data_IF_405161904755
#
_entry.id   IF_405161904755
#
_cell.length_a   1.000
_cell.length_b   1.000
_cell.length_c   1.000
_cell.angle_alpha   90.00
_cell.angle_beta   90.00
_cell.angle_gamma   90.00
#
_symmetry.space_group_name_H-M   'P 1'
#
loop_
_entity.id
_entity.type
_entity.pdbx_description
1 polymer ?
#
# COMPACT_ATOMS: atom_id res chain seq x y z
N UNK A 1 5.97 26.69 0.17
CA UNK A 1 6.27 25.88 1.05
C UNK A 1 6.49 24.72 0.13
N UNK A 2 7.98 24.50 0.12
CA UNK A 2 8.26 23.01 -1.28
C UNK A 2 7.96 21.81 -0.26
N UNK A 3 6.94 20.73 -0.59
CA UNK A 3 6.54 20.04 0.18
C UNK A 3 7.16 18.44 -0.02
N UNK A 4 8.63 18.89 0.65
CA UNK A 4 9.42 17.47 0.55
C UNK A 4 9.34 16.99 1.84
N UNK A 5 8.77 15.68 1.95
CA UNK A 5 8.50 14.60 3.22
C UNK A 5 9.65 13.82 3.06
N UNK A 6 10.31 14.34 4.91
CA UNK A 6 11.09 12.88 4.98
C UNK A 6 10.49 11.98 5.73
N UNK A 7 10.35 10.68 5.71
CA UNK A 7 9.64 9.68 6.30
C UNK A 7 10.85 8.80 6.69
N UNK A 8 10.67 7.77 7.74
CA UNK A 8 11.35 6.90 8.43
C UNK A 8 12.03 5.94 6.98
N UNK A 9 10.81 5.29 6.31
CA UNK A 9 10.82 4.57 5.32
C UNK A 9 11.22 4.97 3.93
N UNK A 10 11.28 6.41 3.75
CA UNK A 10 11.86 6.89 2.20
C UNK A 10 11.56 8.32 2.17
N UNK A 11 12.18 8.97 1.01
CA UNK A 11 11.54 10.57 0.87
C UNK A 11 10.67 10.39 -0.13
N UNK A 12 9.62 11.47 -0.26
CA UNK A 12 8.58 11.59 -1.02
C UNK A 12 8.32 13.48 -1.66
N UNK A 13 7.79 13.36 -2.40
CA UNK A 13 7.70 14.98 -2.76
C UNK A 13 7.20 15.59 -4.32
N UNK A 14 6.98 16.58 -5.01
CA UNK A 14 6.79 16.82 -5.77
C UNK A 14 7.98 16.92 -6.63
N UNK A 15 8.07 16.10 -7.53
CA UNK A 15 8.88 16.10 -9.23
C UNK A 15 9.57 17.11 -9.43
N UNK A 16 10.55 18.00 -9.85
CA UNK A 16 11.39 19.52 -10.29
C UNK A 16 10.80 20.71 -9.22
N UNK A 17 10.30 19.92 -8.11
CA UNK A 17 10.09 21.11 -7.23
C UNK A 17 11.40 20.65 -6.02
N UNK A 18 11.12 19.41 -5.64
CA UNK A 18 11.67 18.90 -4.28
C UNK A 18 12.02 17.68 -4.49
N UNK A 19 11.67 16.34 -5.33
CA UNK A 19 11.88 15.56 -6.11
C UNK A 19 12.66 15.87 -6.94
N UNK A 20 14.39 16.27 -6.68
CA UNK A 20 15.41 15.96 -8.45
C UNK A 20 16.20 15.31 -8.50
N UNK A 21 17.11 14.89 -9.29
CA UNK A 21 18.36 13.76 -9.46
C UNK A 21 19.42 14.11 -8.38
N UNK A 22 19.51 15.37 -7.65
CA UNK A 22 20.47 15.18 -7.05
C UNK A 22 20.33 15.02 -5.41
N UNK A 23 18.61 14.76 -5.39
CA UNK A 23 18.36 14.86 -4.22
C UNK A 23 18.35 12.91 -3.70
N UNK A 24 17.94 12.62 -4.71
CA UNK A 24 17.95 11.20 -5.24
C UNK A 24 19.04 10.12 -4.85
N UNK A 25 20.38 11.22 -5.77
CA UNK A 25 21.50 10.79 -5.48
C UNK A 25 22.30 10.58 -4.16
N UNK A 26 21.77 12.05 -3.69
CA UNK A 26 22.42 12.07 -1.91
C UNK A 26 21.64 10.38 -1.29
N UNK A 27 20.46 10.51 -1.22
CA UNK A 27 19.71 9.33 -0.49
C UNK A 27 19.88 8.14 -0.88
N UNK A 28 20.27 7.74 -2.21
CA UNK A 28 20.98 6.75 -2.62
C UNK A 28 22.01 6.35 -2.13
N UNK A 29 23.09 7.66 -2.14
CA UNK A 29 24.14 7.35 -1.42
C UNK A 29 24.49 6.97 -0.17
N UNK A 30 23.60 7.76 0.92
CA UNK A 30 23.37 7.08 2.36
C UNK A 30 22.65 6.05 2.31
N UNK A 31 21.76 5.44 1.66
CA UNK A 31 21.12 3.80 1.35
C UNK A 31 22.52 3.41 1.10
N UNK A 32 23.14 3.47 0.04
CA UNK A 32 24.04 2.47 -0.31
C UNK A 32 25.36 2.20 0.85
N UNK A 33 25.68 3.73 1.32
CA UNK A 33 26.65 3.69 2.53
C UNK A 33 26.09 2.75 3.68
N UNK A 34 24.97 2.83 4.17
CA UNK A 34 23.75 1.93 5.32
C UNK A 34 24.20 0.59 4.64
N UNK A 35 24.18 0.26 3.55
CA UNK A 35 24.08 -0.97 3.07
C UNK A 35 25.75 -1.73 3.17
N UNK A 36 26.42 -0.92 3.25
CA UNK A 36 27.75 -1.25 3.47
C UNK A 36 28.53 -2.33 2.14
N UNK A 37 28.43 -1.89 0.65
CA UNK A 37 28.84 -2.35 -0.34
C UNK A 37 27.82 -3.72 -0.83
N UNK A 38 26.23 -4.03 0.24
CA UNK A 38 25.97 -5.34 -0.36
C UNK A 38 25.06 -5.03 -1.68
N UNK A 39 24.84 -6.63 -1.95
CA UNK A 39 24.00 -6.37 -3.14
C UNK A 39 22.39 -6.20 -2.89
N UNK A 40 22.01 -4.95 -3.98
CA UNK A 40 20.59 -3.98 -3.77
C UNK A 40 20.00 -3.98 -5.36
N UNK A 41 18.47 -4.42 -4.49
CA UNK A 41 17.76 -4.25 -5.78
C UNK A 41 16.79 -3.17 -6.34
N UNK A 42 16.93 -2.86 -7.36
CA UNK A 42 16.34 -1.23 -7.60
C UNK A 42 14.75 -1.73 -8.50
N UNK A 43 13.93 -1.15 -8.18
CA UNK A 43 12.57 -1.15 -8.91
C UNK A 43 11.28 -0.16 -9.43
N UNK A 44 10.73 0.85 -9.82
CA UNK A 44 10.10 1.95 -10.17
C UNK A 44 8.67 1.26 -10.78
N UNK A 45 7.99 2.31 -10.46
CA UNK A 45 6.24 2.32 -11.47
C UNK A 45 6.69 2.74 -12.54
N UNK A 46 5.76 3.39 -13.48
CA UNK A 46 5.63 3.63 -15.03
C UNK A 46 5.51 5.24 -14.66
N UNK A 47 5.71 6.05 -13.90
CA UNK A 47 5.45 7.78 -13.84
C UNK A 47 6.90 8.27 -14.79
N UNK A 48 6.24 8.94 -15.78
CA UNK A 48 7.11 9.77 -16.46
C UNK A 48 8.65 9.97 -15.83
N UNK A 49 8.16 10.67 -14.78
CA UNK A 49 9.78 10.53 -13.90
C UNK A 49 10.56 9.57 -13.60
N UNK A 50 10.18 8.70 -13.63
CA UNK A 50 10.85 7.04 -13.13
C UNK A 50 11.73 7.15 -13.68
N UNK A 51 12.05 6.76 -14.93
CA UNK A 51 13.59 7.02 -15.73
C UNK A 51 14.72 7.69 -14.98
N UNK A 52 14.56 8.96 -15.28
CA UNK A 52 15.33 10.06 -14.53
C UNK A 52 16.08 9.79 -13.03
N UNK A 53 14.58 9.15 -12.23
CA UNK A 53 15.41 9.66 -10.73
C UNK A 53 15.79 7.88 -10.68
N UNK A 54 15.49 7.01 -11.96
CA UNK A 54 16.32 5.50 -11.14
C UNK A 54 17.41 5.45 -12.13
N UNK A 55 17.88 6.10 -13.20
CA UNK A 55 19.34 6.68 -13.40
C UNK A 55 20.19 7.10 -12.44
N UNK A 56 19.87 8.27 -11.69
CA UNK A 56 20.31 8.44 -10.62
C UNK A 56 20.73 7.63 -9.26
N UNK A 57 19.61 7.14 -9.00
CA UNK A 57 19.89 6.02 -7.70
C UNK A 57 20.50 4.96 -7.54
N UNK A 58 20.64 4.11 -9.56
CA UNK A 58 21.53 3.48 -9.76
C UNK A 58 23.31 4.03 -9.76
N UNK A 59 23.30 4.91 -10.09
CA UNK A 59 24.62 5.47 -10.68
C UNK A 59 25.27 6.29 -8.79
N UNK A 60 24.25 6.36 -8.48
CA UNK A 60 24.69 6.52 -6.56
C UNK A 60 25.13 5.33 -5.68
N UNK A 61 24.40 3.88 -6.26
CA UNK A 61 24.11 2.77 -5.30
C UNK A 61 25.98 2.07 -6.21
N UNK A 62 26.12 2.01 -7.04
CA UNK A 62 27.27 1.77 -8.22
C UNK A 62 28.70 2.35 -7.58
N UNK A 63 28.38 3.80 -7.21
CA UNK A 63 29.18 4.38 -6.79
C UNK A 63 29.79 4.28 -4.89
N UNK A 64 28.72 3.62 -4.66
CA UNK A 64 29.16 3.61 -2.92
C UNK A 64 29.56 2.11 -2.97
N UNK A 65 30.08 1.28 -4.26
CA UNK A 65 30.27 -0.15 -4.37
C UNK A 65 29.19 -1.47 -3.88
N UNK A 66 28.14 -0.79 -4.41
CA UNK A 66 26.51 -1.74 -4.09
C UNK A 66 26.71 -2.79 -5.59
N UNK A 67 26.65 -3.70 -5.67
CA UNK A 67 25.94 -4.57 -6.79
C UNK A 67 24.73 -4.29 -6.74
N UNK A 68 24.17 -3.86 -8.10
CA UNK A 68 22.73 -3.67 -8.32
C UNK A 68 22.58 -4.55 -9.19
N UNK A 69 21.12 -4.65 -8.92
CA UNK A 69 20.00 -5.61 -9.52
C UNK A 69 19.13 -4.73 -9.83
N UNK A 70 18.91 -4.37 -10.91
CA UNK A 70 18.33 -3.54 -12.20
C UNK A 70 16.76 -4.20 -12.13
N UNK A 71 15.61 -4.31 -11.28
CA UNK A 71 14.01 -5.05 -12.28
C UNK A 71 13.27 -4.02 -12.93
N UNK A 72 14.09 -3.09 -13.38
CA UNK A 72 13.25 -1.81 -14.20
C UNK A 72 11.76 -1.48 -13.74
N UNK A 73 10.95 -1.22 -14.33
CA UNK A 73 9.08 -1.55 -13.55
C UNK A 73 8.74 -2.71 -13.62
N UNK A 74 8.83 -2.43 -11.86
CA UNK A 74 8.68 -3.72 -10.90
C UNK A 74 7.30 -3.08 -9.97
N UNK A 75 6.34 -4.00 -9.82
CA UNK A 75 5.55 -3.91 -8.45
C UNK A 75 6.30 -4.22 -7.19
N UNK A 76 5.85 -3.18 -6.44
CA UNK A 76 6.57 -2.97 -5.08
C UNK A 76 7.07 -4.16 -4.24
N UNK A 77 5.62 -4.85 -4.17
CA UNK A 77 5.60 -6.05 -3.46
C UNK A 77 6.35 -7.46 -4.34
N UNK A 78 6.38 -7.05 -5.65
CA UNK A 78 7.52 -7.78 -6.31
C UNK A 78 8.55 -7.93 -5.93
N UNK A 79 9.33 -6.29 -6.00
CA UNK A 79 10.28 -6.10 -5.37
C UNK A 79 10.66 -6.80 -4.20
N UNK A 80 10.01 -6.25 -3.37
CA UNK A 80 10.03 -6.55 -1.86
C UNK A 80 10.44 -8.27 -1.18
N UNK A 81 9.73 -8.87 -2.30
CA UNK A 81 9.51 -10.24 -2.45
C UNK A 81 10.97 -11.17 -2.93
N UNK A 82 11.43 -9.93 -4.00
CA UNK A 82 13.05 -10.45 -4.46
C UNK A 82 14.18 -10.33 -3.48
N UNK A 83 13.84 -9.30 -3.04
CA UNK A 83 14.97 -9.35 -1.92
C UNK A 83 15.59 -10.13 -1.22
N UNK A 84 14.17 -10.78 -0.51
CA UNK A 84 14.66 -11.85 0.04
C UNK A 84 14.75 -13.07 -0.65
N UNK A 85 14.18 -13.47 -1.67
CA UNK A 85 14.40 -14.41 -2.58
C UNK A 85 15.80 -14.53 -3.03
N UNK A 86 16.74 -13.32 -3.34
CA UNK A 86 18.21 -13.34 -3.64
C UNK A 86 19.09 -12.85 -2.68
N UNK A 87 18.62 -13.43 -1.21
CA UNK A 87 19.64 -12.44 0.12
C UNK A 87 20.16 -11.59 -0.43
N UNK A 88 19.59 -10.50 -0.77
CA UNK A 88 19.95 -9.06 -1.17
C UNK A 88 19.73 -8.07 0.33
N UNK A 89 20.79 -7.18 0.36
CA UNK A 89 20.98 -6.15 1.66
C UNK A 89 19.81 -5.54 1.67
N UNK A 90 19.21 -5.12 0.73
CA UNK A 90 17.81 -4.35 0.72
C UNK A 90 17.43 -3.95 -0.99
N UNK A 91 16.49 -2.88 -1.08
CA UNK A 91 16.34 -2.46 -2.16
C UNK A 91 15.51 -1.05 -2.25
N UNK A 92 15.69 -0.59 -3.19
CA UNK A 92 15.57 1.15 -3.63
C UNK A 92 13.40 0.72 -4.16
N UNK A 93 12.59 1.47 -4.14
CA UNK A 93 11.22 1.18 -4.82
C UNK A 93 11.68 2.75 -4.97
N UNK A 94 11.25 3.15 -6.45
CA UNK A 94 10.91 4.23 -7.07
C UNK A 94 9.62 4.48 -7.59
N UNK A 95 8.62 4.94 -6.44
CA UNK A 95 7.15 5.24 -6.76
C UNK A 95 6.19 5.61 -5.38
N UNK A 96 5.50 6.94 -5.98
CA UNK A 96 4.77 7.55 -4.98
C UNK A 96 3.35 6.59 -5.06
N UNK A 97 3.05 5.32 -5.21
CA UNK A 97 2.00 4.84 -5.01
C UNK A 97 0.93 5.35 -5.32
N UNK A 98 -0.15 5.67 -4.38
CA UNK A 98 -1.39 6.10 -4.41
C UNK A 98 -1.71 7.91 -5.02
N UNK A 99 -0.49 8.40 -5.12
CA UNK A 99 -0.33 9.98 -5.60
C UNK A 99 -0.62 10.51 -7.21
N UNK A 100 -0.55 11.52 -7.73
CA UNK A 100 -0.84 11.60 -8.59
C UNK A 100 0.51 12.06 -9.17
N UNK A 101 0.27 12.49 -10.67
CA UNK A 101 1.79 12.27 -11.42
C UNK A 101 2.52 13.00 -11.20
N UNK A 102 2.33 13.98 -10.37
CA UNK A 102 3.31 15.21 -10.13
C UNK A 102 4.28 14.42 -8.62
N UNK A 103 3.77 13.91 -7.92
CA UNK A 103 4.55 12.96 -7.16
C UNK A 103 5.78 11.62 -7.41
N UNK A 104 6.64 11.30 -7.19
CA UNK A 104 7.54 10.37 -7.05
C UNK A 104 8.16 10.47 -5.37
N UNK A 105 8.34 9.21 -4.94
CA UNK A 105 9.69 9.27 -3.54
C UNK A 105 10.00 7.75 -4.30
N UNK A 106 11.39 8.30 -3.49
CA UNK A 106 12.53 6.75 -3.21
C UNK A 106 11.76 6.12 -1.89
N UNK A 107 11.78 5.06 -1.82
CA UNK A 107 10.97 4.23 -0.59
C UNK A 107 12.04 3.28 -0.12
N UNK A 108 12.72 2.77 0.96
CA UNK A 108 14.31 2.05 1.37
C UNK A 108 13.27 0.51 1.92
N UNK A 109 14.22 -0.46 1.59
CA UNK A 109 13.29 -1.85 1.90
C UNK A 109 14.58 -2.51 2.35
N UNK A 110 14.43 -2.94 3.66
CA UNK A 110 15.41 -4.12 4.15
C UNK A 110 15.64 -5.21 3.17
N UNK A 111 16.73 -6.06 4.50
CA UNK A 111 17.25 -7.02 3.71
C UNK A 111 15.49 -8.64 4.31
N UNK A 112 15.20 -7.78 5.03
CA UNK A 112 13.63 -9.09 5.35
C UNK A 112 12.61 -8.50 4.54
N UNK A 113 12.52 -7.80 3.33
CA UNK A 113 11.93 -7.02 2.39
C UNK A 113 10.88 -6.37 2.70
N UNK A 114 11.12 -5.90 4.05
CA UNK A 114 10.09 -4.36 4.66
C UNK A 114 10.58 -3.20 4.60
N UNK A 115 9.84 -2.18 4.41
CA UNK A 115 10.12 -0.99 4.87
C UNK A 115 11.14 -0.65 5.83
N UNK A 116 12.19 -0.07 5.77
CA UNK A 116 12.82 0.44 6.59
C UNK A 116 11.95 1.05 8.15
N UNK A 117 12.45 0.27 9.45
CA UNK A 117 11.96 0.44 10.62
C UNK A 117 12.22 1.66 10.88
N UNK A 118 12.02 2.48 11.97
CA UNK A 118 11.97 3.61 12.91
C UNK A 118 14.00 3.95 13.01
N UNK A 119 14.59 2.96 13.61
CA UNK A 119 16.08 2.75 13.85
C UNK A 119 16.64 2.65 12.70
N UNK A 120 16.57 1.98 11.25
CA UNK A 120 17.14 1.63 10.41
C UNK A 120 16.79 2.92 9.18
N UNK A 121 15.86 3.47 9.22
CA UNK A 121 15.75 4.79 8.97
C UNK A 121 16.33 5.99 9.20
N UNK A 122 16.58 6.06 10.76
CA UNK A 122 17.40 7.33 11.23
C UNK A 122 18.33 7.20 10.79
N UNK A 123 19.31 5.94 11.04
CA UNK A 123 20.55 5.49 10.09
C UNK A 123 20.97 6.24 8.93
N UNK A 124 19.94 5.78 7.90
CA UNK A 124 19.94 6.31 7.17
C UNK A 124 20.17 7.99 6.99
N UNK A 125 19.37 8.54 7.37
CA UNK A 125 18.89 9.98 7.49
C UNK A 125 20.10 11.02 8.21
N UNK A 126 20.54 9.73 9.11
CA UNK A 126 21.91 10.42 10.06
C UNK A 126 23.10 10.44 8.82
N UNK A 127 23.00 9.51 8.15
CA UNK A 127 24.24 9.55 7.20
C UNK A 127 24.05 10.24 6.12
N UNK A 128 22.64 10.61 5.89
CA UNK A 128 22.23 11.67 4.48
C UNK A 128 22.75 13.19 4.89
N UNK A 129 22.00 13.19 6.05
CA UNK A 129 22.66 14.83 7.11
C UNK A 129 24.24 15.16 6.90
N UNK A 130 24.80 14.15 7.51
CA UNK A 130 26.04 14.35 7.33
C UNK A 130 26.71 14.46 6.34
N UNK A 131 26.31 14.06 5.17
CA UNK A 131 26.99 14.30 3.94
C UNK A 131 27.96 13.63 3.61
N UNK A 132 28.73 12.60 4.66
CA UNK A 132 29.90 11.73 4.41
C UNK A 132 29.23 10.54 3.76
N UNK A 133 29.23 10.51 2.16
CA UNK A 133 28.58 8.85 2.15
C UNK A 133 30.16 8.25 1.70
N UNK A 134 30.39 6.94 1.50
CA UNK A 134 31.07 6.12 1.19
C UNK A 134 31.47 6.51 -0.59
N UNK A 135 32.43 5.91 -1.01
CA UNK A 135 32.85 5.99 -2.19
C UNK A 135 34.05 5.19 -2.34
N UNK A 136 33.72 4.31 -3.38
CA UNK A 136 34.28 2.89 -4.12
C UNK A 136 35.13 3.35 -4.34
N UNK A 137 36.43 2.87 -4.56
CA UNK A 137 38.08 3.24 -5.48
C UNK A 137 37.38 2.04 -6.78
N UNK A 138 38.03 2.65 -8.10
CA UNK A 138 37.70 2.10 -9.46
C UNK A 138 37.90 0.96 -9.36
N UNK A 139 38.71 -0.27 -9.09
CA UNK A 139 38.46 -1.84 -9.02
C UNK A 139 37.59 -2.10 -7.75
N UNK A 140 36.57 -1.32 -7.05
CA UNK A 140 35.46 -2.05 -6.16
C UNK A 140 34.17 -1.13 -6.27
N UNK A 141 34.14 -0.68 -7.62
CA UNK A 141 33.10 0.39 -7.84
C UNK A 141 31.65 -1.20 -7.99
N UNK A 142 30.89 -1.31 -7.66
CA UNK A 142 29.37 -1.85 -7.51
C UNK A 142 29.63 -2.37 -9.19
N UNK A 143 28.51 -3.53 -9.24
CA UNK A 143 28.39 -3.72 -10.86
C UNK A 143 26.77 -3.77 -11.54
N UNK A 144 26.18 -3.06 -12.46
CA UNK A 144 25.07 -3.02 -12.59
C UNK A 144 24.57 -4.94 -13.46
N UNK A 145 23.26 -5.09 -13.15
CA UNK A 145 23.11 -6.27 -13.53
C UNK A 145 21.63 -5.91 -14.30
N UNK A 146 21.13 -6.66 -15.17
CA UNK A 146 19.83 -6.56 -15.22
C UNK A 146 19.01 -7.68 -15.38
N UNK A 147 17.60 -7.75 -14.92
CA UNK A 147 16.64 -9.14 -15.05
C UNK A 147 15.71 -8.91 -15.33
N UNK A 148 15.16 -9.57 -16.27
CA UNK A 148 13.35 -10.10 -16.68
C UNK A 148 13.21 -11.16 -16.18
N UNK A 149 13.81 -11.89 -15.60
CA UNK A 149 12.95 -13.44 -14.86
C UNK A 149 12.34 -12.88 -13.80
N UNK A 150 12.25 -12.45 -13.03
CA UNK A 150 12.02 -12.13 -11.28
C UNK A 150 10.28 -12.51 -11.75
N UNK A 151 9.77 -11.86 -12.63
CA UNK A 151 8.47 -12.64 -12.32
C UNK A 151 8.06 -13.91 -12.45
N UNK A 152 8.48 -14.78 -13.34
CA UNK A 152 8.11 -15.99 -13.04
C UNK A 152 8.40 -17.08 -11.55
N UNK A 153 9.52 -16.04 -11.01
CA UNK A 153 10.21 -16.45 -9.67
C UNK A 153 9.03 -16.09 -8.44
N UNK A 154 8.40 -15.09 -8.52
CA UNK A 154 7.45 -14.48 -7.68
C UNK A 154 5.95 -15.34 -8.15
N UNK A 155 5.84 -15.43 -9.20
CA UNK A 155 4.38 -16.15 -10.05
C UNK A 155 4.31 -17.42 -9.49
N UNK A 156 5.47 -18.38 -9.42
CA UNK A 156 5.82 -19.87 -9.64
C UNK A 156 5.28 -19.76 -8.26
N UNK A 157 5.49 -19.17 -7.16
CA UNK A 157 5.99 -19.30 -5.61
C UNK A 157 4.19 -18.80 -5.32
N UNK A 158 3.71 -17.62 -6.18
CA UNK A 158 2.28 -17.51 -5.73
C UNK A 158 1.25 -18.47 -6.00
N UNK A 159 1.30 -19.31 -7.14
CA UNK A 159 0.66 -20.45 -7.57
C UNK A 159 0.34 -21.55 -6.61
N UNK A 160 1.80 -21.61 -6.16
CA UNK A 160 1.89 -22.99 -5.13
C UNK A 160 1.22 -22.78 -3.52
N UNK A 161 1.35 -21.49 -3.27
CA UNK A 161 1.09 -21.11 -2.22
C UNK A 161 -0.78 -20.70 -2.28
N UNK A 162 -1.35 -20.26 -3.12
CA UNK A 162 -2.82 -20.42 -3.62
C UNK A 162 -3.35 -21.76 -3.78
N UNK A 163 -4.62 -21.92 -4.24
CA UNK A 163 -5.01 -23.26 -5.02
C UNK A 163 -5.81 -22.79 -6.63
N UNK A 164 -4.60 -22.63 -7.19
CA UNK A 164 -4.69 -22.35 -8.53
C UNK A 164 -5.38 -23.46 -9.51
N UNK A 165 -5.64 -24.58 -8.85
CA UNK A 165 -6.35 -25.20 -9.88
C UNK A 165 -7.68 -24.50 -9.84
N UNK A 166 -8.46 -24.77 -8.07
CA UNK A 166 -9.74 -24.23 -8.44
C UNK A 166 -9.60 -23.28 -8.64
N UNK A 167 -9.16 -22.19 -8.67
CA UNK A 167 -9.11 -20.69 -9.72
C UNK A 167 -9.28 -21.22 -11.53
N UNK A 168 -8.40 -22.20 -11.87
CA UNK A 168 -8.35 -22.76 -13.41
C UNK A 168 -9.58 -23.39 -13.48
N UNK A 169 -10.06 -24.39 -12.59
CA UNK A 169 -11.48 -24.88 -13.16
C UNK A 169 -12.79 -24.02 -12.58
N UNK A 170 -12.49 -23.18 -12.19
CA UNK A 170 -13.66 -21.88 -12.25
C UNK A 170 -13.88 -21.27 -13.06
N UNK A 171 -13.03 -20.78 -14.44
CA UNK A 171 -12.90 -19.88 -15.69
C UNK A 171 -13.39 -18.88 -15.22
N UNK A 172 -12.90 -17.86 -14.12
CA UNK A 172 -13.58 -16.28 -13.66
C UNK A 172 -12.76 -15.78 -14.92
N UNK A 173 -14.36 -15.38 -15.18
CA UNK A 173 -13.70 -13.77 -16.15
C UNK A 173 -13.24 -12.42 -15.47
N UNK A 174 -12.16 -12.02 -15.17
CA UNK A 174 -11.55 -10.92 -14.25
C UNK A 174 -11.46 -9.67 -15.24
N UNK A 175 -11.67 -8.47 -15.02
CA UNK A 175 -11.04 -7.58 -15.31
C UNK A 175 -10.27 -6.94 -14.35
N UNK A 176 -9.15 -6.37 -14.85
CA UNK A 176 -8.15 -5.99 -14.04
C UNK A 176 -7.87 -4.41 -14.63
N UNK A 177 -7.63 -3.73 -13.70
CA UNK A 177 -7.35 -2.11 -14.02
C UNK A 177 -5.69 -1.98 -13.30
N UNK A 178 -4.81 -2.15 -13.87
CA UNK A 178 -3.29 -1.35 -13.24
C UNK A 178 -3.39 0.00 -13.41
N UNK A 179 -4.11 0.54 -13.67
CA UNK A 179 -4.10 2.85 -13.71
C UNK A 179 -2.97 2.68 -14.52
N UNK A 180 -2.48 1.95 -15.44
CA UNK A 180 -1.24 2.29 -16.25
C UNK A 180 0.31 1.87 -15.36
N UNK A 181 0.33 1.55 -14.52
CA UNK A 181 0.97 1.35 -13.77
C UNK A 181 2.19 0.45 -13.50
N UNK A 182 3.23 -0.09 -12.89
CA UNK A 182 3.77 -0.69 -12.16
C UNK A 182 2.97 -2.65 -13.14
N UNK A 183 1.75 -2.58 -12.59
CA UNK A 183 0.95 -3.57 -13.10
C UNK A 183 0.63 -3.61 -14.24
N UNK A 184 0.76 -3.07 -15.07
CA UNK A 184 0.67 -3.34 -16.35
C UNK A 184 1.69 -3.95 -17.09
N UNK A 185 0.92 -5.06 -18.15
CA UNK A 185 1.55 -6.19 -18.64
C UNK A 185 2.25 -7.10 -17.41
N UNK A 186 2.27 -6.76 -16.40
CA UNK A 186 2.48 -8.15 -15.27
C UNK A 186 1.18 -8.69 -15.36
N UNK A 187 0.00 -8.47 -15.28
CA UNK A 187 -0.97 -8.68 -15.25
C UNK A 187 -1.16 -10.20 -16.11
N UNK A 188 -0.99 -9.96 -17.15
CA UNK A 188 -0.95 -10.66 -18.36
C UNK A 188 -0.45 -12.44 -17.90
N UNK A 189 0.65 -12.32 -16.85
CA UNK A 189 2.11 -12.98 -16.41
C UNK A 189 0.88 -13.91 -15.23
N UNK A 190 0.15 -12.98 -14.19
CA UNK A 190 -0.69 -13.29 -13.46
C UNK A 190 -1.96 -14.12 -13.95
N UNK A 191 -2.57 -13.62 -14.91
CA UNK A 191 -3.47 -14.54 -15.46
C UNK A 191 -3.24 -16.24 -16.18
N UNK A 192 -2.03 -16.10 -16.63
CA UNK A 192 -0.92 -16.90 -17.25
C UNK A 192 -1.13 -18.30 -16.06
N UNK A 193 -0.87 -17.45 -14.96
CA UNK A 193 0.12 -18.23 -14.05
C UNK A 193 -1.61 -19.14 -13.02
N UNK A 194 -2.48 -18.38 -12.76
CA UNK A 194 -3.86 -18.71 -12.29
C UNK A 194 -4.44 -19.27 -13.28
N UNK A 195 -4.38 -19.30 -14.49
CA UNK A 195 -5.58 -19.58 -15.45
C UNK A 195 -7.07 -19.52 -15.67
N UNK A 196 -7.02 -18.05 -15.07
CA UNK A 196 -8.34 -16.88 -15.09
C UNK A 196 -8.64 -16.63 -16.85
N UNK A 197 -9.86 -15.95 -16.94
CA UNK A 197 -9.52 -15.26 -18.68
C UNK A 197 -9.38 -13.84 -18.02
N UNK A 198 -8.83 -13.00 -18.42
CA UNK A 198 -8.02 -11.73 -17.95
C UNK A 198 -8.64 -10.64 -19.35
N UNK A 199 -9.62 -9.86 -18.80
CA UNK A 199 -10.26 -8.67 -19.44
C UNK A 199 -9.03 -7.44 -18.80
N UNK A 200 -7.75 -7.05 -19.53
CA UNK A 200 -7.13 -6.17 -19.36
C UNK A 200 -7.90 -4.56 -19.80
N UNK A 201 -8.19 -3.39 -18.97
CA UNK A 201 -8.09 -2.03 -18.82
C UNK A 201 -6.87 -1.31 -18.63
N UNK A 202 -6.82 -0.44 -19.07
CA UNK A 202 -5.19 0.77 -18.47
C UNK A 202 -4.34 -0.19 -18.78
N UNK A 203 -4.12 -1.03 -19.62
CA UNK A 203 -2.74 -2.31 -19.46
C UNK A 203 -1.39 -1.83 -19.69
N UNK A 204 -1.20 -0.68 -20.08
CA UNK A 204 0.14 -0.30 -21.14
C UNK A 204 0.72 0.84 -19.82
N UNK A 205 1.99 0.46 -19.99
CA UNK A 205 2.64 1.06 -18.87
C UNK A 205 3.49 2.40 -19.71
N UNK A 206 2.99 3.27 -19.80
CA UNK A 206 3.13 4.47 -20.25
C UNK A 206 3.60 5.48 -19.24
N UNK A 207 2.77 5.75 -18.24
CA UNK A 207 2.82 6.17 -17.33
C UNK A 207 1.98 7.61 -16.91
N UNK A 208 0.68 7.55 -18.44
CA UNK A 208 -0.13 8.22 -17.90
C UNK A 208 -0.97 7.41 -16.98
N UNK A 209 -1.54 8.05 -15.93
CA UNK A 209 -2.61 7.22 -15.27
C UNK A 209 -3.97 7.94 -15.87
N UNK A 210 -4.87 6.97 -16.42
CA UNK A 210 -6.12 7.48 -16.85
C UNK A 210 -7.47 8.23 -15.76
N UNK A 211 -7.13 7.25 -14.74
CA UNK A 211 -7.38 8.45 -13.68
C UNK A 211 -6.90 8.09 -11.66
N UNK A 212 -7.20 8.70 -10.88
CA UNK A 212 -6.58 9.30 -9.86
C UNK A 212 -5.87 7.38 -9.48
N UNK A 213 -4.59 7.61 -9.60
CA UNK A 213 -4.02 6.08 -8.94
C UNK A 213 -4.53 5.32 -7.31
N UNK A 214 -4.72 6.48 -6.78
CA UNK A 214 -5.94 5.54 -5.65
C UNK A 214 -7.11 4.99 -6.07
N UNK A 215 -6.69 3.39 -5.81
CA UNK A 215 -8.05 2.42 -6.08
C UNK A 215 -9.46 2.68 -5.01
N UNK A 216 -10.09 3.55 -5.41
CA UNK A 216 -10.77 4.38 -4.37
C UNK A 216 -12.11 4.11 -5.27
N UNK A 217 -13.57 3.29 -5.15
CA UNK A 217 -15.32 3.43 -5.44
C UNK A 217 -14.99 4.19 -6.77
N UNK A 218 -15.13 5.51 -6.45
CA UNK A 218 -14.68 6.87 -7.48
C UNK A 218 -13.95 7.13 -8.88
N UNK A 219 -12.89 5.88 -8.69
CA UNK A 219 -12.10 5.84 -9.93
C UNK A 219 -12.20 4.28 -10.63
N UNK A 220 -13.14 3.61 -9.94
CA UNK A 220 -14.00 2.52 -10.58
C UNK A 220 -14.68 2.59 -11.64
N UNK A 221 -15.30 3.77 -12.38
CA UNK A 221 -16.59 3.86 -13.43
C UNK A 221 -16.40 3.08 -14.32
N UNK A 222 -14.96 3.24 -15.13
CA UNK A 222 -14.94 2.58 -15.98
C UNK A 222 -14.62 0.89 -16.03
N UNK A 223 -14.03 0.33 -15.40
CA UNK A 223 -14.11 -1.09 -14.81
C UNK A 223 -15.61 -1.64 -14.41
N UNK A 224 -16.57 -0.74 -13.99
CA UNK A 224 -17.99 -1.03 -13.39
C UNK A 224 -18.68 -1.32 -14.51
N UNK A 225 -18.42 -0.30 -15.79
CA UNK A 225 -19.10 0.14 -16.96
C UNK A 225 -18.82 -1.05 -17.87
N UNK A 226 -17.34 -1.52 -18.23
CA UNK A 226 -16.83 -2.98 -18.15
C UNK A 226 -17.54 -3.84 -18.13
N UNK A 227 -17.73 -4.09 -16.56
CA UNK A 227 -18.15 -5.17 -15.68
C UNK A 227 -19.81 -5.77 -16.84
N UNK A 228 -20.98 -4.52 -16.86
CA UNK A 228 -21.84 -4.50 -17.33
C UNK A 228 -22.23 -5.37 -18.54
N UNK A 229 -21.11 -5.08 -19.60
CA UNK A 229 -20.92 -5.37 -21.11
C UNK A 229 -20.65 -6.73 -21.46
N UNK A 230 -19.58 -7.00 -20.27
CA UNK A 230 -18.95 -8.36 -20.92
C UNK A 230 -18.99 -9.65 -19.76
N UNK A 231 -20.13 -8.68 -18.98
CA UNK A 231 -20.62 -9.93 -17.91
C UNK A 231 -19.63 -10.66 -17.06
N UNK A 232 -18.35 -10.04 -16.45
CA UNK A 232 -17.39 -10.44 -15.85
C UNK A 232 -17.76 -10.87 -14.65
N UNK A 233 -17.22 -11.70 -13.43
CA UNK A 233 -17.02 -12.52 -12.43
C UNK A 233 -16.42 -11.27 -11.12
N UNK A 234 -15.86 -10.79 -11.85
CA UNK A 234 -15.40 -9.61 -10.58
C UNK A 234 -13.97 -8.61 -11.43
N UNK A 235 -14.03 -7.49 -10.63
CA UNK A 235 -13.27 -6.23 -10.98
C UNK A 235 -12.37 -5.94 -10.41
N UNK A 236 -11.20 -5.95 -10.66
CA UNK A 236 -10.46 -5.14 -9.97
C UNK A 236 -9.32 -3.93 -10.21
N UNK A 237 -9.32 -2.95 -9.45
CA UNK A 237 -8.39 -1.63 -9.49
C UNK A 237 -6.90 -1.64 -8.53
N UNK A 238 -6.06 -1.44 -9.20
CA UNK A 238 -4.56 -1.06 -8.43
C UNK A 238 -4.39 -0.12 -8.58
N UNK A 239 -3.62 0.42 -7.64
CA UNK A 239 -2.81 1.77 -7.58
C UNK A 239 -1.49 1.31 -8.43
N UNK A 240 -0.48 2.61 -8.24
CA UNK A 240 0.34 2.22 -9.42
C UNK A 240 1.88 1.30 -9.25
N UNK A 241 2.28 0.82 -7.97
CA UNK A 241 2.67 0.44 -7.05
C UNK A 241 2.16 -1.09 -6.45
N UNK A 242 0.58 -1.58 -7.04
CA UNK A 242 0.55 -2.97 -6.90
C UNK A 242 -0.14 -2.83 -5.31
N UNK A 243 0.52 -2.24 -4.20
CA UNK A 243 0.04 -2.39 -3.12
C UNK A 243 -1.01 -2.37 -2.59
N UNK A 244 -2.08 -2.14 -2.97
CA UNK A 244 -3.33 -1.79 -2.50
C UNK A 244 -4.11 -2.05 -3.91
N UNK A 245 -5.73 -2.77 -3.64
CA UNK A 245 -6.38 -2.83 -4.59
C UNK A 245 -8.22 -2.22 -4.19
N UNK A 246 -8.72 -2.21 -5.12
CA UNK A 246 -10.52 -2.19 -4.72
C UNK A 246 -10.62 -3.31 -5.91
N UNK A 247 -12.29 -3.47 -5.08
CA UNK A 247 -13.61 -4.40 -6.11
C UNK A 247 -14.22 -3.80 -6.54
N UNK A 248 -14.85 -4.36 -7.39
CA UNK A 248 -15.97 -4.52 -8.56
C UNK A 248 -16.82 -5.53 -8.23
N UNK A 249 -17.97 -5.65 -7.74
CA UNK A 249 -18.87 -6.60 -8.23
C UNK A 249 -19.27 -7.29 -9.35
N UNK A 250 -19.49 -8.11 -9.48
CA UNK A 250 -20.33 -8.39 -11.05
C UNK A 250 -21.63 -8.30 -11.46
N UNK A 251 -22.44 -7.33 -10.32
CA UNK A 251 -23.59 -6.57 -10.99
C UNK A 251 -23.13 -5.33 -11.07
N UNK A 252 -21.33 -4.84 -11.10
CA UNK A 252 -21.18 -3.49 -11.52
C UNK A 252 -20.95 -2.14 -10.04
N UNK A 253 -21.24 -3.15 -8.76
CA UNK A 253 -20.96 -2.15 -7.15
C UNK A 253 -19.65 -2.08 -7.33
N UNK A 254 -19.69 -0.62 -7.50
CA UNK A 254 -18.06 -0.58 -6.75
C UNK A 254 -18.21 -0.56 -5.61
N UNK A 255 -17.19 -1.63 -4.45
CA UNK A 255 -17.63 -1.60 -3.27
C UNK A 255 -16.03 -0.88 -2.68
N UNK A 256 -16.07 -0.32 -1.60
CA UNK A 256 -15.22 0.27 -0.51
C UNK A 256 -13.86 -0.45 -0.65
N UNK A 257 -13.26 0.01 -0.44
CA UNK A 257 -11.63 -0.51 -0.20
C UNK A 257 -11.44 -0.82 1.37
N UNK A 258 -12.35 -0.92 1.96
CA UNK A 258 -12.53 -1.62 3.54
C UNK A 258 -12.80 -2.75 3.63
N UNK A 259 -13.43 -3.60 2.53
CA UNK A 259 -14.28 -4.73 2.39
C UNK A 259 -13.39 -5.55 2.28
N UNK A 260 -12.10 -5.20 1.35
CA UNK A 260 -10.64 -6.03 0.80
C UNK A 260 -10.08 -7.13 1.44
N UNK A 261 -9.54 -6.50 3.24
CA UNK A 261 -9.02 -6.78 4.41
C UNK A 261 -9.92 -8.25 5.21
N UNK A 262 -11.12 -7.27 5.24
CA UNK A 262 -11.93 -8.68 5.81
C UNK A 262 -12.58 -9.81 5.53
N UNK A 263 -12.85 -9.27 4.18
CA UNK A 263 -12.90 -10.80 3.02
C UNK A 263 -12.15 -11.37 3.11
N UNK A 264 -10.62 -11.31 2.86
CA UNK A 264 -9.77 -12.17 3.63
C UNK A 264 -9.54 -12.73 4.29
N UNK A 265 -9.68 -11.85 5.41
CA UNK A 265 -9.60 -11.99 7.02
C UNK A 265 -10.49 -13.33 7.34
N UNK A 266 -11.98 -13.23 7.00
CA UNK A 266 -12.96 -13.48 7.22
C UNK A 266 -12.84 -15.46 6.59
N UNK A 267 -12.09 -15.48 5.43
CA UNK A 267 -11.31 -17.26 4.93
C UNK A 267 -10.20 -17.62 5.41
N UNK A 268 -9.38 -16.63 5.21
CA UNK A 268 -8.21 -17.18 5.78
C UNK A 268 -7.85 -17.90 7.06
N UNK A 269 -8.37 -16.80 8.11
CA UNK A 269 -8.74 -17.11 9.36
C UNK A 269 -9.22 -18.81 10.02
N UNK A 270 -10.61 -19.60 8.70
CA UNK A 270 -10.69 -20.52 9.08
C UNK A 270 -9.38 -21.20 8.69
N UNK A 271 -8.35 -21.28 8.11
CA UNK A 271 -7.15 -21.95 8.26
C UNK A 271 -6.10 -21.82 9.04
N UNK A 272 -5.86 -20.92 9.14
CA UNK A 272 -4.82 -20.44 9.88
C UNK A 272 -5.40 -19.16 11.20
N UNK A 273 -5.60 -20.14 12.22
CA UNK A 273 -5.45 -19.11 13.34
C UNK A 273 -4.13 -17.94 13.55
N UNK A 274 -4.55 -17.24 14.17
CA UNK A 274 -3.58 -16.42 14.82
C UNK A 274 -3.90 -14.85 15.13
N UNK A 275 -2.98 -13.83 15.26
CA UNK A 275 -3.08 -12.69 15.47
C UNK A 275 -2.93 -11.96 14.55
N UNK A 276 -3.97 -10.75 14.17
CA UNK A 276 -4.13 -10.01 13.07
C UNK A 276 -3.76 -8.55 13.51
N UNK A 277 -3.11 -7.98 12.80
CA UNK A 277 -2.87 -6.92 12.78
C UNK A 277 -3.61 -5.57 11.54
N UNK A 278 -4.25 -4.60 12.48
CA UNK A 278 -4.55 -3.58 11.38
C UNK A 278 -4.41 -2.32 12.00
N UNK A 279 -4.73 -0.43 10.96
CA UNK A 279 -4.50 -0.03 11.77
C UNK A 279 -5.76 1.21 12.27
N UNK A 280 -5.45 1.96 13.28
CA UNK A 280 -6.84 2.61 13.52
C UNK A 280 -7.49 2.90 12.42
N UNK A 281 -7.80 3.80 11.56
CA UNK A 281 -8.21 4.15 10.62
C UNK A 281 -9.38 2.66 10.24
N UNK A 282 -9.05 1.43 10.33
CA UNK A 282 -9.65 0.73 9.29
C UNK A 282 -10.82 0.77 10.20
N UNK A 283 -12.19 -0.40 9.26
CA UNK A 283 -13.43 -0.37 9.79
C UNK A 283 -13.57 -1.27 10.80
N UNK A 284 -14.83 -1.32 11.57
CA UNK A 284 -15.00 -2.46 12.79
C UNK A 284 -14.91 -3.23 12.19
N UNK A 285 -15.31 -4.06 11.12
CA UNK A 285 -15.82 -5.15 10.15
C UNK A 285 -14.67 -6.13 10.57
N UNK A 286 -13.22 -5.45 10.37
CA UNK A 286 -11.97 -6.70 11.20
C UNK A 286 -12.15 -6.80 12.32
N UNK A 287 -12.61 -6.19 13.14
CA UNK A 287 -12.91 -6.47 14.59
C UNK A 287 -14.21 -7.42 14.58
N UNK A 288 -15.12 -7.41 13.79
CA UNK A 288 -15.97 -8.25 14.61
C UNK A 288 -15.77 -9.86 13.52
N UNK A 289 -15.06 -9.75 12.15
CA UNK A 289 -14.10 -11.01 11.64
C UNK A 289 -13.34 -11.65 12.57
N UNK A 290 -12.60 -10.96 13.20
CA UNK A 290 -11.51 -11.56 14.07
C UNK A 290 -12.50 -12.00 15.52
N UNK A 291 -13.29 -11.11 15.84
CA UNK A 291 -14.05 -11.98 16.79
C UNK A 291 -14.68 -12.57 16.69
N UNK A 292 -15.42 -13.06 15.47
CA UNK A 292 -16.31 -14.52 14.64
C UNK A 292 -15.01 -15.46 14.80
N UNK A 293 -13.92 -15.03 14.62
CA UNK A 293 -13.06 -16.67 14.00
C UNK A 293 -12.21 -16.77 15.67
N UNK A 294 -12.57 -16.15 16.42
CA UNK A 294 -12.23 -16.22 18.02
C UNK A 294 -10.18 -15.91 17.97
N UNK A 295 -9.93 -15.15 17.06
CA UNK A 295 -8.49 -14.52 17.04
C UNK A 295 -8.49 -12.98 17.17
N UNK A 296 -7.27 -12.80 17.90
CA UNK A 296 -6.40 -12.04 18.79
C UNK A 296 -6.57 -10.94 17.22
N UNK A 297 -6.98 -9.36 18.04
CA UNK A 297 -6.37 -8.40 16.85
C UNK A 297 -5.67 -7.08 17.48
N UNK A 298 -5.15 -6.72 16.88
CA UNK A 298 -3.69 -5.59 17.58
C UNK A 298 -4.21 -4.47 16.44
N UNK A 299 -4.33 -3.02 17.29
CA UNK A 299 -4.20 -1.91 15.94
C UNK A 299 -2.88 -1.40 16.39
N UNK A 300 -2.38 -1.02 15.29
CA UNK A 300 -0.79 -0.12 14.85
C UNK A 300 -1.33 1.66 14.19
N UNK A 301 -0.69 2.19 14.33
CA UNK A 301 -0.27 3.66 13.69
C UNK A 301 -0.66 3.38 12.11
N UNK A 302 -1.21 4.19 11.43
CA UNK A 302 -1.46 4.28 10.08
C UNK A 302 -0.23 4.01 9.35
N UNK A 303 -0.08 3.33 8.59
CA UNK A 303 0.94 3.06 7.37
C UNK A 303 1.95 1.96 7.49
N UNK A 304 1.91 1.20 6.32
CA UNK A 304 2.47 0.27 6.05
C UNK A 304 3.88 -0.76 6.96
N UNK A 305 4.61 0.48 7.23
CA UNK A 305 5.64 0.19 8.23
C UNK A 305 5.04 -0.63 9.49
N UNK A 306 4.37 0.58 10.10
CA UNK A 306 3.91 0.58 11.37
C UNK A 306 2.87 -1.12 11.56
N UNK A 307 2.11 -1.07 10.36
CA UNK A 307 1.20 -2.58 10.16
C UNK A 307 2.31 -3.61 10.56
N UNK A 308 3.37 -3.76 9.26
CA UNK A 308 4.08 -4.93 8.88
C UNK A 308 4.71 -4.55 10.43
N UNK A 309 5.91 -3.76 10.92
CA UNK A 309 6.49 -4.08 11.70
C UNK A 309 6.11 -4.93 12.78
N UNK A 310 4.44 -4.21 13.64
CA UNK A 310 3.90 -4.84 14.74
C UNK A 310 3.76 -5.99 14.02
N UNK A 311 3.02 -6.74 13.07
CA UNK A 311 3.07 -7.69 12.61
C UNK A 311 4.05 -8.84 12.82
N UNK A 312 4.94 -8.40 12.37
CA UNK A 312 6.37 -9.49 12.40
C UNK A 312 6.78 -9.70 13.90
N UNK A 313 6.83 -8.69 14.90
CA UNK A 313 6.89 -8.68 16.68
C UNK A 313 6.02 -9.43 17.12
N UNK A 314 4.99 -9.02 16.77
CA UNK A 314 3.33 -9.72 17.21
C UNK A 314 3.29 -11.81 16.81
N UNK A 315 4.32 -11.85 15.69
CA UNK A 315 4.29 -13.16 14.99
C UNK A 315 2.68 -13.48 14.68
N UNK A 316 2.12 -11.97 13.75
CA UNK A 316 0.56 -12.23 13.29
C UNK A 316 0.89 -13.27 12.33
N UNK A 317 -0.15 -13.47 11.54
CA UNK A 317 -0.77 -14.10 10.55
C UNK A 317 -0.84 -13.68 9.54
N UNK A 318 -2.06 -12.08 9.47
CA UNK A 318 -2.33 -11.73 8.68
C UNK A 318 -2.31 -9.86 9.04
N UNK A 319 -1.97 -9.24 8.31
CA UNK A 319 -1.75 -7.47 8.41
C UNK A 319 -2.54 -6.81 7.17
N UNK A 320 -3.12 -5.85 7.24
CA UNK A 320 -3.72 -5.04 6.64
C UNK A 320 -4.80 -3.81 7.12
N UNK A 321 -4.60 -2.76 5.85
CA UNK A 321 -5.24 -1.71 6.13
C UNK A 321 -6.89 -1.54 5.51
N UNK A 322 -7.95 -0.72 6.19
CA UNK A 322 -9.11 -0.15 5.36
C UNK A 322 -8.41 0.64 4.04
N UNK A 323 -7.31 0.20 3.20
CA UNK A 323 -6.77 0.81 2.20
C UNK A 323 -7.08 -0.09 1.04
N UNK A 324 -7.53 -1.07 0.86
CA UNK A 324 -7.40 -1.99 0.05
C UNK A 324 -5.98 -3.11 -0.16
N UNK A 325 -5.34 -2.72 1.30
CA UNK A 325 -3.67 -3.68 1.51
C UNK A 325 -3.99 -4.66 2.55
N UNK A 326 -3.31 -5.78 2.02
CA UNK A 326 -3.54 -6.98 2.68
C UNK A 326 -1.79 -7.83 2.67
N UNK A 327 -1.19 -7.97 3.46
CA UNK A 327 -0.60 -8.98 3.39
C UNK A 327 -0.62 -10.13 4.33
N UNK A 328 0.12 -11.23 3.68
CA UNK A 328 0.26 -12.96 4.79
C UNK A 328 1.25 -12.82 4.58
N UNK A 329 1.10 -12.89 6.00
CA UNK A 329 2.84 -12.83 6.68
C UNK A 329 3.66 -14.40 6.27
N UNK A 330 2.88 -15.08 6.53
CA UNK A 330 3.40 -16.46 5.73
C UNK A 330 4.26 -16.84 4.65
N UNK A 331 3.32 -15.59 3.38
CA UNK A 331 3.93 -15.60 1.99
C UNK A 331 4.82 -14.56 2.30
N UNK A 332 4.94 -13.03 2.12
CA UNK A 332 5.70 -12.62 2.73
C UNK A 332 5.14 -11.11 3.62
N UNK A 333 6.18 -10.45 4.64
CA UNK A 333 5.42 -9.11 4.82
C UNK A 333 5.58 -8.30 4.35
N UNK A 334 4.47 -8.06 3.17
CA UNK A 334 4.48 -7.10 2.42
C UNK A 334 3.10 -6.74 2.29
N UNK A 335 2.35 -5.91 2.09
CA UNK A 335 1.03 -5.31 1.31
C UNK A 335 1.54 -6.18 -0.23
N UNK A 336 0.71 -6.50 -0.96
CA UNK A 336 0.24 -7.19 -1.78
C UNK A 336 -0.43 -7.46 -2.67
N UNK A 337 -0.87 -6.83 -3.35
CA UNK A 337 -2.05 -6.86 -4.70
C UNK A 337 -2.77 -7.87 -5.25
N UNK A 338 -1.13 -8.86 -5.96
CA UNK A 338 -1.29 -10.23 -6.61
C UNK A 338 -1.86 -10.97 -5.95
N UNK A 339 -0.95 -11.14 -4.46
CA UNK A 339 -1.59 -12.13 -3.07
C UNK A 339 -3.24 -12.02 -3.32
N UNK A 340 -3.38 -10.78 -2.79
CA UNK A 340 -4.95 -10.19 -2.82
C UNK A 340 -5.47 -10.97 -3.42
N UNK A 341 -5.75 -10.44 -4.66
CA UNK A 341 -6.80 -10.90 -5.73
C UNK A 341 -6.45 -12.19 -5.79
N UNK A 342 -5.42 -12.58 -6.12
CA UNK A 342 -5.56 -14.21 -6.51
C UNK A 342 -6.28 -15.22 -4.59
N UNK A 343 -5.90 -14.68 -4.04
CA UNK A 343 -6.97 -15.27 -2.45
C UNK A 343 -8.02 -14.98 -2.62
N UNK A 344 -8.89 -13.72 -3.37
CA UNK A 344 -10.16 -13.37 -3.88
C UNK A 344 -10.78 -14.08 -4.88
N UNK A 345 -9.93 -14.79 -6.07
CA UNK A 345 -10.19 -15.77 -6.84
C UNK A 345 -10.33 -16.95 -6.25
N UNK A 346 -9.91 -17.47 -5.66
CA UNK A 346 -9.72 -18.62 -4.53
C UNK A 346 -10.95 -18.78 -3.97
N UNK A 347 -11.10 -17.67 -3.03
CA UNK A 347 -12.55 -17.68 -2.22
C UNK A 347 -13.56 -17.61 -3.04
N UNK A 348 -14.02 -17.34 -4.07
CA UNK A 348 -15.02 -16.78 -5.72
C UNK A 348 -14.93 -18.86 -6.06
N UNK A 349 -14.20 -19.24 -6.61
CA UNK A 349 -14.05 -20.64 -6.80
C UNK A 349 -14.05 -21.69 -5.90
N UNK A 350 -13.60 -21.87 -4.95
CA UNK A 350 -13.95 -22.39 -3.49
C UNK A 350 -15.48 -22.96 -2.73
N UNK A 351 -15.54 -21.02 -2.75
CA UNK A 351 -17.44 -21.46 -2.57
C UNK A 351 -18.26 -21.49 -3.51
N UNK A 352 -17.77 -21.31 -4.50
CA UNK A 352 -19.12 -20.96 -5.19
C UNK A 352 -19.82 -20.03 -5.28
N UNK A 353 -19.42 -18.83 -5.05
CA UNK A 353 -19.64 -17.42 -4.39
C UNK A 353 -19.70 -16.41 -5.63
N UNK A 354 -20.57 -15.60 -5.87
CA UNK A 354 -20.27 -14.33 -6.24
C UNK A 354 -19.42 -12.92 -5.61
N UNK A 355 -18.94 -12.06 -6.01
CA UNK A 355 -18.62 -11.51 -5.14
C UNK A 355 -19.58 -10.83 -3.72
N UNK A 356 -20.41 -10.52 -4.67
CA UNK A 356 -21.66 -9.54 -3.79
C UNK A 356 -21.89 -10.75 -2.72
N UNK A 357 -22.38 -11.96 -3.20
CA UNK A 357 -22.75 -12.52 -1.82
C UNK A 357 -21.63 -12.97 -1.18
N UNK A 358 -20.44 -13.03 -1.34
CA UNK A 358 -19.47 -13.15 -0.32
C UNK A 358 -19.60 -11.79 0.81
N UNK A 359 -19.80 -10.47 0.43
CA UNK A 359 -19.47 -9.14 0.81
C UNK A 359 -20.82 -9.24 1.43
N UNK A 360 -21.96 -9.72 1.33
CA UNK A 360 -22.94 -9.36 1.78
C UNK A 360 -23.28 -10.28 3.34
N UNK A 361 -22.17 -11.37 3.77
CA UNK A 361 -22.07 -12.04 4.60
C UNK A 361 -21.03 -11.45 5.31
N UNK A 362 -20.22 -10.07 5.10
CA UNK A 362 -19.62 -9.40 6.36
C UNK A 362 -20.76 -8.19 6.87
N UNK A 363 -19.99 -8.02 8.48
CA UNK A 363 -21.18 -6.47 9.02
C UNK A 363 -20.71 -5.83 7.93
N UNK A 364 -21.88 -4.84 8.03
CA UNK A 364 -22.10 -4.03 7.77
C UNK A 364 -21.84 -2.44 7.94
N UNK A 365 -20.59 -1.73 7.73
CA UNK A 365 -20.41 -0.13 8.60
C UNK A 365 -20.15 0.77 7.05
N UNK A 366 -20.71 1.67 7.10
CA UNK A 366 -20.45 3.21 6.51
C UNK A 366 -19.15 4.08 6.84
N UNK A 367 -18.00 3.96 5.86
CA UNK A 367 -17.27 5.46 6.28
C UNK A 367 -17.36 6.32 5.64
N UNK A 368 -16.94 7.63 5.90
CA UNK A 368 -16.94 8.52 5.61
C UNK A 368 -15.33 9.46 5.94
N UNK A 369 -14.63 9.38 4.13
CA UNK A 369 -13.49 10.24 4.52
C UNK A 369 -13.10 11.08 4.51
N UNK A 370 -12.44 12.69 4.99
CA UNK A 370 -12.74 13.75 4.58
C UNK A 370 -11.76 14.50 4.72
N UNK A 371 -11.00 15.65 4.06
CA UNK A 371 -10.13 16.37 4.63
C UNK A 371 -10.31 17.67 4.58
N UNK A 372 -9.15 18.36 5.52
CA UNK A 372 -9.83 20.40 5.55
C UNK A 372 -8.28 20.72 5.40
N UNK A 373 -8.17 21.54 4.99
CA UNK A 373 -6.61 22.22 4.32
C UNK A 373 -6.40 22.59 6.12
N UNK A 374 -5.12 22.40 6.37
CA UNK A 374 -4.46 22.98 7.71
C UNK A 374 -3.15 23.60 7.44
N UNK A 375 -3.27 24.88 7.96
CA UNK A 375 -1.40 25.06 7.28
C UNK A 375 -0.62 24.70 8.63
N UNK A 376 0.60 24.43 8.42
CA UNK A 376 1.68 23.34 8.77
C UNK A 376 2.05 24.40 10.33
N UNK A 377 1.79 25.39 10.31
CA UNK A 377 1.96 26.32 11.84
C UNK A 377 0.63 26.11 12.48
N UNK A 378 -0.45 25.79 11.77
CA UNK A 378 -1.62 25.83 12.88
C UNK A 378 -1.60 24.33 12.88
N UNK A 379 -1.70 23.20 12.82
CA UNK A 379 -1.65 21.75 12.69
C UNK A 379 -1.37 21.39 14.13
N UNK A 380 -0.27 21.27 15.02
CA UNK A 380 -0.65 21.17 16.66
C UNK A 380 -1.43 21.85 17.32
N UNK A 381 -1.86 23.36 17.40
CA UNK A 381 -2.96 23.67 18.03
C UNK A 381 -4.15 23.54 17.80
N UNK A 382 -4.63 23.20 16.80
CA UNK A 382 -5.71 22.72 15.87
C UNK A 382 -6.27 20.79 16.33
N UNK A 383 -5.10 20.04 16.32
CA UNK A 383 -4.96 19.00 17.00
C UNK A 383 -5.51 18.89 18.54
N UNK A 384 -4.89 19.79 19.28
CA UNK A 384 -4.56 19.98 20.67
C UNK A 384 -6.30 20.44 20.99
N UNK A 385 -6.84 21.19 20.79
CA UNK A 385 -8.12 21.82 20.91
C UNK A 385 -9.05 20.82 19.99
N UNK A 386 -9.15 20.05 19.36
CA UNK A 386 -9.66 18.99 19.32
C UNK A 386 -9.77 17.94 20.51
N UNK A 387 -8.62 17.57 20.78
CA UNK A 387 -8.36 16.70 21.98
C UNK A 387 -9.30 17.01 23.11
N UNK A 388 -9.04 18.46 23.36
CA UNK A 388 -9.92 19.12 24.30
C UNK A 388 -11.30 18.50 24.44
N UNK A 389 -12.05 18.59 23.07
CA UNK A 389 -13.92 18.31 22.47
C UNK A 389 -14.13 17.26 22.74
N UNK A 390 -13.08 15.91 23.33
CA UNK A 390 -13.41 14.45 23.76
C UNK A 390 -12.66 14.43 24.98
N UNK A 391 -12.21 15.55 25.95
CA UNK A 391 -11.99 15.17 26.99
C UNK A 391 -12.41 13.66 27.87
N UNK A 392 -13.98 14.07 27.83
CA UNK A 392 -14.64 13.26 28.78
C UNK A 392 -15.02 11.73 27.84
N UNK A 393 -14.42 11.57 26.44
CA UNK A 393 -14.54 10.61 26.07
C UNK A 393 -13.27 9.22 25.59
N UNK A 394 -13.31 8.42 25.85
CA UNK A 394 -12.53 7.21 25.51
C UNK A 394 -11.91 7.94 24.31
N UNK A 395 -10.53 7.57 24.07
CA UNK A 395 -9.62 8.24 23.33
C UNK A 395 -8.75 7.32 23.33
N UNK A 396 -8.12 7.26 22.02
CA UNK A 396 -6.67 6.88 21.68
C UNK A 396 -5.69 7.90 21.42
N UNK A 397 -4.78 8.61 21.20
CA UNK A 397 -3.77 9.58 21.01
C UNK A 397 -2.76 8.86 20.78
N UNK A 398 -2.06 7.68 20.65
CA UNK A 398 -0.82 7.14 19.99
C UNK A 398 -0.90 7.62 18.15
N UNK A 399 -1.91 7.70 17.21
CA UNK A 399 -2.05 8.47 16.07
C UNK A 399 -3.06 9.31 16.10
N UNK A 400 -2.27 10.55 16.32
CA UNK A 400 -3.54 11.39 16.32
C UNK A 400 -4.81 11.57 17.28
N UNK A 401 -5.81 11.93 16.90
CA UNK A 401 -6.74 11.21 17.98
C UNK A 401 -8.04 10.56 17.48
N UNK A 402 -8.17 9.54 18.23
CA UNK A 402 -9.33 8.27 17.78
C UNK A 402 -10.59 8.57 18.62
N UNK A 403 -11.81 8.77 18.72
CA UNK A 403 -12.62 8.71 19.43
C UNK A 403 -13.78 7.43 19.04
N UNK A 404 -14.42 6.36 20.12
CA UNK A 404 -14.83 5.26 20.15
C UNK A 404 -16.37 5.54 20.81
N UNK A 405 -17.32 5.04 20.45
CA UNK A 405 -18.47 4.88 20.92
C UNK A 405 -18.94 3.70 20.10
N UNK A 406 -20.21 2.79 21.16
CA UNK A 406 -20.85 1.99 20.69
C UNK A 406 -21.39 2.33 19.07
N UNK A 407 -21.75 2.94 18.41
CA UNK A 407 -22.21 3.05 17.01
C UNK A 407 -21.00 2.96 16.13
N UNK A 408 -20.24 3.58 16.43
CA UNK A 408 -19.04 4.00 15.67
C UNK A 408 -17.59 4.42 16.04
N UNK A 409 -16.90 5.50 15.40
CA UNK A 409 -15.75 6.23 15.14
C UNK A 409 -15.27 7.38 14.67
N UNK A 410 -14.37 7.98 14.82
CA UNK A 410 -14.27 9.08 14.49
C UNK A 410 -12.35 9.32 14.96
N UNK A 411 -11.64 9.12 13.70
CA UNK A 411 -9.98 9.18 13.50
C UNK A 411 -9.73 10.92 13.22
N UNK A 412 -9.27 11.51 13.68
CA UNK A 412 -8.87 12.95 13.30
C UNK A 412 -6.44 12.38 13.37
N UNK A 413 -6.37 13.45 12.37
CA UNK A 413 -4.65 13.02 12.02
C UNK A 413 -4.01 13.79 11.44
N UNK A 414 -3.19 14.46 11.52
CA UNK A 414 -2.29 15.41 10.58
C UNK A 414 -1.82 14.51 9.48
N UNK A 415 -2.05 14.87 8.61
CA UNK A 415 -1.47 13.61 7.05
C UNK A 415 -0.13 14.49 7.21
N UNK A 416 0.71 13.30 7.16
CA UNK A 416 2.07 12.63 6.89
C UNK A 416 2.63 13.74 5.96
N UNK A 417 1.52 13.56 4.75
CA UNK A 417 2.36 14.13 3.03
C UNK A 417 1.50 15.61 2.78
N UNK A 418 0.31 15.79 3.69
CA UNK A 418 0.05 17.05 2.90
C UNK A 418 -0.40 18.05 4.04
N UNK A 419 -0.41 19.37 3.77
CA UNK A 419 -1.13 20.61 4.52
C UNK A 419 -2.76 20.43 4.80
N UNK A 420 -2.81 18.77 5.62
CA UNK A 420 -4.13 18.87 5.54
C UNK A 420 -4.80 17.97 7.31
N UNK A 421 -5.25 18.05 7.79
CA UNK A 421 -5.86 17.23 8.81
C UNK A 421 -7.23 16.33 7.94
N UNK A 422 -6.69 15.01 8.01
CA UNK A 422 -7.77 14.16 7.89
C UNK A 422 -8.51 13.42 8.92
N UNK A 423 -10.09 13.56 8.40
CA UNK A 423 -11.09 13.37 9.05
C UNK A 423 -11.62 11.96 8.67
N UNK A 424 -11.88 10.60 9.32
CA UNK A 424 -12.11 9.20 9.10
C UNK A 424 -13.23 9.06 10.30
N UNK A 425 -14.92 8.94 9.56
CA UNK A 425 -15.66 8.38 10.46
C UNK A 425 -16.36 7.47 9.64
N UNK A 426 -16.87 6.48 10.99
CA UNK A 426 -17.13 5.31 10.95
C UNK A 426 -18.76 5.11 11.34
N UNK A 427 -19.92 4.98 11.11
CA UNK A 427 -20.95 4.75 11.47
C UNK A 427 -22.03 3.34 10.96
N UNK A 428 -22.85 3.14 12.08
CA UNK A 428 -23.97 1.62 11.60
C UNK A 428 -24.49 2.14 10.33
N UNK A 429 -24.92 4.02 9.92
CA UNK A 429 -25.48 4.22 9.00
C UNK A 429 -24.39 5.78 8.10
N UNK A 430 -24.80 5.71 6.63
CA UNK A 430 -23.65 6.50 5.73
C UNK A 430 -24.19 8.23 6.76
N UNK A 431 -25.19 8.14 7.23
CA UNK A 431 -25.73 9.58 7.71
C UNK A 431 -25.30 9.57 9.42
N UNK A 432 -25.04 9.03 9.91
CA UNK A 432 -24.20 8.82 11.82
C UNK A 432 -23.05 8.99 11.13
N UNK A 433 -22.59 8.21 10.19
CA UNK A 433 -20.88 8.36 9.64
C UNK A 433 -21.11 10.00 9.80
N UNK A 434 -21.62 10.38 8.64
CA UNK A 434 -21.21 12.08 7.74
C UNK A 434 -21.90 12.72 9.07
N UNK A 435 -22.59 12.90 10.04
CA UNK A 435 -23.01 13.62 11.12
C UNK A 435 -21.43 13.57 12.00
N UNK A 436 -20.98 12.15 12.47
CA UNK A 436 -19.63 12.33 13.35
C UNK A 436 -18.13 13.67 12.22
N UNK A 437 -18.42 12.89 11.16
CA UNK A 437 -17.13 13.91 10.18
C UNK A 437 -17.81 15.04 10.43
N UNK A 438 -18.90 15.66 10.28
CA UNK A 438 -19.14 17.13 10.27
C UNK A 438 -19.08 17.71 11.64
N UNK A 439 -19.47 17.05 12.37
CA UNK A 439 -19.31 17.71 14.40
C UNK A 439 -17.60 18.20 13.66
N UNK A 440 -17.06 17.67 13.92
CA UNK A 440 -15.51 18.04 14.34
C UNK A 440 -15.09 18.42 12.63
N UNK A 441 -15.50 18.48 11.84
CA UNK A 441 -14.86 19.51 10.15
C UNK A 441 -15.31 20.88 10.54
N UNK A 442 -16.99 20.60 11.42
CA UNK A 442 -17.35 22.33 11.37
C UNK A 442 -16.48 23.07 12.71
N UNK A 443 -16.12 22.28 13.66
CA UNK A 443 -14.97 22.66 14.90
C UNK A 443 -13.68 23.37 14.37
N UNK A 444 -12.95 22.09 13.14
CA UNK A 444 -11.60 22.35 12.78
C UNK A 444 -11.62 23.63 11.57
N UNK A 445 -12.85 24.02 11.27
CA UNK A 445 -12.78 24.93 10.01
C UNK A 445 -13.08 26.31 11.28
N UNK A 446 -13.64 26.36 12.82
CA UNK A 446 -13.93 27.08 13.51
C UNK A 446 -12.30 27.86 13.86
N UNK A 447 -11.27 26.77 13.79
CA UNK A 447 -9.82 26.67 14.27
C UNK A 447 -8.88 27.39 12.94
N UNK A 448 -9.27 27.26 12.28
CA UNK A 448 -8.68 27.54 11.15
C UNK A 448 -8.28 28.58 9.89
N UNK A 449 -9.97 29.28 10.16
CA UNK A 449 -9.92 30.67 9.67
C UNK A 449 -9.43 31.70 10.40
#
# INVERSE_FOLDING_TARGET
MKLLKIGISGVRGIVGETIVPELVMDFASAFGTYLQAKKVLVGRDTRISGPMLHEAALSSLIATGCDVLDLGICPTPILQFMVRKLEAGGAISITAGHNDLKWNALTFIDQEGTYLNVFQGEEVLDIYHLGKFDKAAVDRLGKLEKTENYLDNYFACLKKYLNAEAIRKARLKVIIDPCSGAGAGVIDVFSRYLGFELIPVNNEPNGYFPHDPEPRPRNAQEVASVMKVIKADVGFLLNSDVSRISIVAENGEMLSEEFTFPLIASEYLKRKQGTVITNLSSSRMIEDVTRMRKCPLMKAKVGQSYSIQMALYEDAVLAGEGSGSVAVLEFQPAFDGFLTMGFILEIMASRKKKISELVAELPRYHIVKEKIYCPPTKVHSVVHEVKKLFIDRKMDSSDGIKVEDEDGWVHIRASATEPMIRIIAEGRSRENARERAEEVMNFILTLVK
#
